data_IF_906625216874
#
_entry.id   IF_906625216874
#
_cell.length_a   1.000
_cell.length_b   1.000
_cell.length_c   1.000
_cell.angle_alpha   90.00
_cell.angle_beta   90.00
_cell.angle_gamma   90.00
#
_symmetry.space_group_name_H-M   'P 1'
#
loop_
_entity.id
_entity.type
_entity.pdbx_description
1 polymer ?
#
# COMPACT_ATOMS: atom_id res chain seq x y z
N UNK A 1 -1.26 3.42 -16.13
CA UNK A 1 -0.13 3.02 -14.85
C UNK A 1 -1.17 2.71 -13.38
N UNK A 2 0.20 1.32 -13.24
CA UNK A 2 -0.24 1.26 -11.57
C UNK A 2 0.72 1.62 -10.89
N UNK A 3 0.28 1.73 -9.64
CA UNK A 3 1.01 2.15 -8.39
C UNK A 3 0.60 0.98 -7.11
N UNK A 4 1.02 -0.07 -6.74
CA UNK A 4 0.80 -0.60 -5.76
C UNK A 4 1.59 -0.13 -4.23
N UNK A 5 0.18 0.27 -3.44
CA UNK A 5 1.14 0.93 -1.93
C UNK A 5 1.39 -0.73 -0.90
N UNK A 6 2.16 -1.01 -0.92
CA UNK A 6 2.81 -2.39 -0.29
C UNK A 6 3.52 -1.82 1.33
N UNK A 7 2.62 -2.38 2.39
CA UNK A 7 3.37 -1.70 3.92
C UNK A 7 2.34 -2.38 5.18
N UNK A 8 2.16 -1.74 5.76
CA UNK A 8 1.77 -2.07 7.28
C UNK A 8 0.27 -1.67 7.45
N UNK A 9 -0.36 -1.44 8.68
CA UNK A 9 -1.47 -1.41 9.16
C UNK A 9 -1.61 0.26 8.69
N UNK A 10 -0.90 1.31 8.37
CA UNK A 10 -0.95 2.48 7.49
C UNK A 10 -1.86 1.99 6.52
N UNK A 11 -0.72 1.51 5.58
CA UNK A 11 -1.43 1.25 4.28
C UNK A 11 -2.30 0.78 4.23
N UNK A 12 -2.68 -0.40 5.06
CA UNK A 12 -3.97 -1.56 4.96
C UNK A 12 -5.55 -0.39 5.41
N UNK A 13 -4.66 0.78 5.88
CA UNK A 13 -6.12 1.73 6.27
C UNK A 13 -6.85 1.47 7.61
N UNK A 14 -6.05 0.73 8.37
CA UNK A 14 -6.41 0.82 10.03
C UNK A 14 -6.93 1.51 10.84
N UNK A 15 -8.27 1.39 11.30
CA UNK A 15 -8.94 2.64 12.01
C UNK A 15 -9.57 3.83 11.03
N UNK A 16 -9.41 3.18 9.83
CA UNK A 16 -10.57 4.20 8.85
C UNK A 16 -11.48 3.70 8.62
N UNK A 17 -12.80 4.25 7.79
CA UNK A 17 -13.97 3.24 7.07
C UNK A 17 -13.31 3.32 5.93
N UNK A 18 -14.11 2.05 5.08
CA UNK A 18 -13.77 1.51 3.60
C UNK A 18 -13.55 3.12 2.91
N UNK A 19 -12.80 2.88 2.07
CA UNK A 19 -12.56 4.33 0.88
C UNK A 19 -12.16 5.19 1.81
N UNK A 20 -11.78 5.35 2.74
CA UNK A 20 -10.81 6.59 3.53
C UNK A 20 -9.37 6.11 4.00
N UNK A 21 -8.63 5.12 3.36
CA UNK A 21 -7.66 4.32 3.69
C UNK A 21 -6.69 5.62 2.24
N UNK A 22 -5.45 5.70 2.39
CA UNK A 22 -4.61 6.81 2.16
C UNK A 22 -4.62 6.15 0.66
N UNK A 23 -4.14 4.95 0.50
CA UNK A 23 -4.33 4.38 -1.42
C UNK A 23 -5.17 4.56 -2.47
N UNK A 24 -6.34 4.54 -1.31
CA UNK A 24 -7.75 5.32 -1.80
C UNK A 24 -7.83 6.76 -2.30
N UNK A 25 -7.71 7.30 -1.36
CA UNK A 25 -7.59 8.73 -1.19
C UNK A 25 -6.61 9.18 -2.66
N UNK A 26 -5.50 8.49 -2.63
CA UNK A 26 -4.53 8.91 -3.42
C UNK A 26 -5.01 8.23 -5.14
N UNK A 27 -5.64 7.80 -4.94
CA UNK A 27 -6.46 6.84 -6.61
C UNK A 27 -7.43 8.25 -7.15
N UNK A 28 -7.84 8.37 -5.94
CA UNK A 28 -9.12 9.85 -6.07
C UNK A 28 -8.38 11.03 -6.42
N UNK A 29 -7.73 11.77 -5.88
CA UNK A 29 -6.92 12.28 -5.94
C UNK A 29 -5.82 12.77 -7.28
N UNK A 30 -5.74 11.57 -7.50
CA UNK A 30 -5.05 11.63 -8.70
C UNK A 30 -5.55 11.29 -10.24
N UNK A 31 -6.72 11.16 -9.93
CA UNK A 31 -8.01 11.28 -10.89
C UNK A 31 -8.30 12.81 -10.91
N UNK A 32 -8.59 13.41 -9.80
CA UNK A 32 -8.91 14.77 -9.88
C UNK A 32 -7.67 15.65 -10.29
N UNK A 33 -6.52 15.39 -10.11
CA UNK A 33 -5.74 16.19 -10.60
C UNK A 33 -5.52 15.65 -12.71
N UNK A 34 -6.38 14.99 -12.91
CA UNK A 34 -5.90 14.82 -14.63
C UNK A 34 -5.64 13.25 -14.97
N UNK A 35 -5.15 12.78 -14.19
CA UNK A 35 -4.59 11.51 -14.16
C UNK A 35 -6.06 9.76 -14.17
N UNK A 36 -7.14 10.12 -14.37
CA UNK A 36 -8.15 9.62 -14.34
C UNK A 36 -7.71 7.54 -14.35
N UNK A 37 -6.56 7.38 -15.09
CA UNK A 37 -5.81 5.93 -15.19
C UNK A 37 -5.38 5.38 -14.62
N UNK A 38 -4.65 6.20 -13.69
CA UNK A 38 -3.63 5.62 -12.53
C UNK A 38 -4.69 4.68 -11.67
N UNK A 39 -4.08 3.38 -11.51
CA UNK A 39 -4.91 2.63 -10.14
C UNK A 39 -4.00 2.46 -9.18
N UNK A 40 -4.37 2.69 -7.84
CA UNK A 40 -4.01 2.25 -6.86
C UNK A 40 -4.20 0.96 -5.77
N UNK A 41 -3.16 0.12 -6.38
CA UNK A 41 -3.38 -1.22 -5.45
C UNK A 41 -2.72 -1.20 -4.24
N UNK A 42 -3.76 -1.34 -3.42
CA UNK A 42 -4.15 -1.47 -1.66
C UNK A 42 -3.39 -2.92 -0.96
N UNK A 43 -1.96 -3.30 -0.76
CA UNK A 43 -1.55 -4.49 -0.25
C UNK A 43 -0.74 -4.16 1.19
N UNK A 44 -1.64 -3.45 1.84
CA UNK A 44 -1.71 -3.64 3.29
C UNK A 44 -1.93 -4.51 4.01
N UNK A 45 -1.03 -5.00 5.30
CA UNK A 45 -1.64 -5.74 5.70
C UNK A 45 -0.90 -5.37 7.15
N UNK A 46 -1.75 -5.52 8.41
CA UNK A 46 -2.26 -4.60 9.90
C UNK A 46 -1.20 -5.55 10.53
N UNK A 47 -0.06 -5.04 10.76
CA UNK A 47 0.82 -5.73 11.90
C UNK A 47 1.85 -6.42 11.54
N UNK A 48 2.20 -6.51 9.87
CA UNK A 48 3.22 -6.98 9.17
C UNK A 48 4.66 -5.92 9.74
N UNK A 49 5.56 -6.89 9.72
CA UNK A 49 6.84 -6.63 9.65
C UNK A 49 7.64 -6.24 8.57
N UNK A 50 9.12 -6.03 8.61
CA UNK A 50 9.85 -5.85 7.07
C UNK A 50 10.08 -7.42 6.57
N UNK A 51 10.47 -8.45 7.96
CA UNK A 51 10.25 -9.83 7.54
C UNK A 51 8.75 -10.45 6.93
N UNK A 52 7.94 -9.94 6.88
CA UNK A 52 6.58 -10.67 6.62
C UNK A 52 6.74 -9.97 5.19
N UNK A 53 7.19 -8.90 5.08
CA UNK A 53 6.82 -7.98 3.67
C UNK A 53 7.90 -8.61 2.65
N UNK A 54 8.93 -9.24 2.88
CA UNK A 54 10.18 -9.65 2.23
C UNK A 54 8.91 -11.27 1.61
N UNK A 55 8.73 -11.85 2.10
CA UNK A 55 8.60 -12.80 1.69
C UNK A 55 7.23 -12.51 0.62
N UNK A 56 6.10 -11.46 0.91
CA UNK A 56 5.28 -10.95 -0.21
C UNK A 56 5.60 -10.27 -1.48
N UNK A 57 6.76 -10.09 -1.56
CA UNK A 57 7.46 -9.67 -2.50
C UNK A 57 6.97 -9.66 -3.87
N UNK A 58 7.67 -11.07 -4.40
CA UNK A 58 7.31 -11.90 -5.52
C UNK A 58 5.99 -11.86 -5.93
N UNK A 59 4.60 -11.71 -4.85
CA UNK A 59 3.14 -11.77 -5.43
C UNK A 59 2.88 -10.46 -5.86
N UNK A 60 3.63 -9.44 -5.17
CA UNK A 60 3.32 -7.90 -5.54
C UNK A 60 4.11 -7.71 -6.45
N UNK A 61 5.43 -8.25 -6.93
CA UNK A 61 5.50 -7.77 -8.35
C UNK A 61 5.12 -8.74 -9.50
N UNK A 62 4.29 -10.00 -9.35
CA UNK A 62 3.59 -10.54 -10.50
C UNK A 62 2.25 -9.74 -10.93
N UNK A 63 2.23 -8.41 -9.91
CA UNK A 63 0.99 -7.48 -10.72
C UNK A 63 1.66 -6.25 -11.11
N UNK A 64 3.08 -6.72 -11.92
CA UNK A 64 3.61 -5.77 -12.47
C UNK A 64 3.37 -4.34 -12.68
N UNK A 65 3.69 -3.67 -11.03
CA UNK A 65 3.26 -2.55 -11.11
C UNK A 65 4.48 -1.19 -11.46
N UNK A 66 3.75 0.03 -12.13
CA UNK A 66 5.02 0.94 -12.52
C UNK A 66 6.01 1.40 -11.37
N UNK A 67 5.02 1.54 -10.17
CA UNK A 67 5.41 2.09 -9.07
C UNK A 67 4.97 1.09 -8.01
N UNK A 68 5.77 1.32 -6.85
CA UNK A 68 5.96 1.05 -5.54
C UNK A 68 5.78 1.40 -4.17
N UNK A 69 4.87 2.04 -3.48
CA UNK A 69 4.91 2.29 -2.15
C UNK A 69 5.16 1.75 -1.49
N UNK A 70 6.49 1.62 -0.67
CA UNK A 70 6.84 0.93 0.46
C UNK A 70 6.34 1.82 1.61
N UNK A 71 5.72 1.46 2.45
CA UNK A 71 5.55 1.94 3.87
C UNK A 71 5.82 0.77 5.25
N UNK A 72 6.42 0.55 5.53
CA UNK A 72 6.93 -0.81 6.46
C UNK A 72 8.06 -0.33 7.88
N UNK A 73 8.19 -0.80 8.90
CA UNK A 73 8.81 -0.76 10.04
C UNK A 73 8.78 -0.60 11.24
N UNK A 74 7.66 -0.18 11.28
CA UNK A 74 6.75 0.12 12.89
C UNK A 74 6.75 -1.32 13.71
N UNK A 75 6.33 -1.94 13.15
CA UNK A 75 6.48 -3.22 13.69
C UNK A 75 7.39 -3.48 14.36
N UNK A 76 8.59 -3.41 13.20
CA UNK A 76 10.11 -4.16 13.58
C UNK A 76 10.36 -3.51 14.98
N UNK A 77 10.29 -2.12 15.01
CA UNK A 77 10.56 -1.41 16.38
C UNK A 77 9.55 -1.77 17.57
N UNK A 78 8.05 -2.05 17.43
CA UNK A 78 7.57 -2.46 18.55
C UNK A 78 7.66 -3.97 18.98
N UNK A 79 7.86 -4.98 18.02
CA UNK A 79 8.18 -6.64 18.08
C UNK A 79 9.86 -6.74 18.22
N UNK A 80 10.81 -5.42 18.12
CA UNK A 80 11.92 -5.84 18.59
C UNK A 80 12.43 -5.91 19.88
#
# INVERSE_FOLDING_TARGET
MKITAFGDSLTAGWGVRPGQDYPKLLEDGLAAMGFPGVQVLNRGISGETTSDLHYRVPGVLEERPDIILLGIGTNDILQG
#
